data_IF_596538893029
#
_entry.id   IF_596538893029
#
_cell.length_a   1.000
_cell.length_b   1.000
_cell.length_c   1.000
_cell.angle_alpha   90.00
_cell.angle_beta   90.00
_cell.angle_gamma   90.00
#
_symmetry.space_group_name_H-M   'P 1'
#
loop_
_entity.id
_entity.type
_entity.pdbx_description
1 polymer ?
#
# COMPACT_ATOMS: atom_id res chain seq x y z
N UNK A 1 11.40 -13.82 19.23
CA UNK A 1 11.65 -13.15 18.43
C UNK A 1 12.54 -13.15 17.02
N UNK A 2 11.97 -12.48 15.91
CA UNK A 2 12.38 -12.84 14.78
C UNK A 2 13.86 -12.24 14.76
N UNK A 3 14.56 -12.72 13.95
CA UNK A 3 16.08 -12.41 13.48
C UNK A 3 16.02 -11.63 12.83
N UNK A 4 16.62 -10.08 13.15
CA UNK A 4 17.57 -9.28 12.11
C UNK A 4 17.62 -8.99 10.75
N UNK A 5 17.90 -10.32 10.13
CA UNK A 5 18.42 -10.85 9.16
C UNK A 5 17.39 -11.09 8.51
N UNK A 6 16.34 -11.62 9.09
CA UNK A 6 15.15 -12.12 7.86
C UNK A 6 14.01 -10.61 8.24
N UNK A 7 14.14 -9.71 9.17
CA UNK A 7 13.28 -8.74 8.90
C UNK A 7 13.96 -8.31 7.68
N UNK A 8 14.72 -7.72 7.81
CA UNK A 8 15.70 -6.84 6.75
C UNK A 8 15.42 -7.50 5.50
N UNK A 9 14.99 -9.00 4.99
CA UNK A 9 15.41 -9.35 3.94
C UNK A 9 13.54 -9.53 2.88
N UNK A 10 12.70 -9.52 4.42
CA UNK A 10 11.59 -9.72 3.75
C UNK A 10 11.21 -8.24 3.48
N UNK A 11 11.90 -7.28 4.47
CA UNK A 11 11.18 -5.43 4.08
C UNK A 11 11.82 -5.11 2.84
N UNK A 12 13.09 -5.46 2.14
CA UNK A 12 13.72 -4.89 1.39
C UNK A 12 13.04 -5.85 -0.02
N UNK A 13 12.40 -7.11 0.29
CA UNK A 13 11.39 -8.01 -0.49
C UNK A 13 10.38 -7.53 -0.67
N UNK A 14 9.41 -6.87 0.45
CA UNK A 14 8.36 -5.88 -0.14
C UNK A 14 8.50 -4.66 -0.65
N UNK A 15 9.40 -4.22 0.10
CA UNK A 15 9.81 -2.59 -0.87
C UNK A 15 10.23 -2.87 -2.13
N UNK A 16 10.56 -3.79 -2.85
CA UNK A 16 11.52 -4.25 -3.99
C UNK A 16 9.67 -4.47 -5.07
N UNK A 17 8.52 -5.19 -4.28
CA UNK A 17 7.32 -5.86 -5.03
C UNK A 17 6.72 -4.64 -4.99
N UNK A 18 6.61 -3.65 -4.19
CA UNK A 18 5.92 -2.36 -3.94
C UNK A 18 6.33 -1.69 -5.46
N UNK A 19 7.71 -1.33 -4.75
CA UNK A 19 7.53 -0.53 -6.67
C UNK A 19 7.54 -1.05 -7.57
N UNK A 20 8.26 -2.04 -8.36
CA UNK A 20 7.57 -3.18 -9.12
C UNK A 20 5.81 -2.56 -9.66
N UNK A 21 5.12 -3.15 -8.20
CA UNK A 21 3.75 -3.40 -8.74
C UNK A 21 3.16 -1.57 -9.14
N UNK A 22 3.51 -0.59 -7.87
CA UNK A 22 3.37 1.01 -8.66
C UNK A 22 3.67 1.15 -10.05
N UNK A 23 4.97 0.93 -10.18
CA UNK A 23 5.73 1.35 -11.94
C UNK A 23 4.52 0.67 -12.79
N UNK A 24 3.89 -0.98 -12.99
CA UNK A 24 3.57 -1.85 -13.76
C UNK A 24 2.05 -0.63 -13.63
N UNK A 25 1.16 -0.45 -12.71
CA UNK A 25 0.39 0.26 -12.51
C UNK A 25 0.25 1.46 -13.20
N UNK A 26 1.32 2.06 -12.62
CA UNK A 26 1.36 4.03 -13.82
C UNK A 26 1.57 3.34 -15.00
N UNK A 27 2.37 2.63 -15.46
CA UNK A 27 2.39 2.28 -16.72
C UNK A 27 0.75 2.08 -17.56
N UNK A 28 -0.01 0.89 -16.70
CA UNK A 28 -0.67 0.72 -17.22
C UNK A 28 -2.51 2.06 -17.71
N UNK A 29 -2.17 2.86 -16.29
CA UNK A 29 -2.88 4.13 -16.49
C UNK A 29 -1.95 5.12 -17.74
N UNK A 30 -0.60 4.84 -17.85
CA UNK A 30 -0.28 5.86 -18.96
C UNK A 30 -0.68 5.51 -20.63
N UNK A 31 -0.69 3.90 -20.67
CA UNK A 31 -1.79 3.50 -21.56
C UNK A 31 -2.57 3.39 -22.05
N UNK A 32 -3.58 3.49 -21.17
CA UNK A 32 -5.28 4.21 -21.22
C UNK A 32 -5.40 5.80 -21.32
N UNK A 33 -4.01 6.59 -20.50
CA UNK A 33 -4.22 7.88 -21.61
C UNK A 33 -3.86 7.94 -22.64
N UNK A 34 -2.90 7.36 -23.38
CA UNK A 34 -2.15 7.41 -24.89
C UNK A 34 -3.57 6.81 -25.83
N UNK A 35 -3.96 5.55 -25.29
CA UNK A 35 -4.88 4.94 -26.30
C UNK A 35 -6.67 5.72 -26.29
N UNK A 36 -6.84 6.44 -25.14
CA UNK A 36 -8.56 7.12 -24.91
C UNK A 36 -8.11 8.06 -25.04
N UNK A 37 -6.73 9.00 -25.63
CA UNK A 37 -6.54 10.60 -25.73
C UNK A 37 -7.02 11.65 -24.18
N UNK A 38 -7.03 10.71 -23.02
CA UNK A 38 -7.60 11.77 -21.93
C UNK A 38 -6.63 12.18 -21.18
N UNK A 39 -6.19 13.67 -21.31
CA UNK A 39 -4.34 14.17 -21.04
C UNK A 39 -5.10 14.20 -19.44
N UNK A 40 -6.55 14.24 -19.07
CA UNK A 40 -6.36 14.77 -17.61
C UNK A 40 -6.03 13.85 -16.69
N UNK A 41 -6.05 12.57 -17.22
CA UNK A 41 -5.00 11.32 -16.03
C UNK A 41 -4.20 11.73 -15.64
N UNK A 42 -3.32 12.86 -15.90
CA UNK A 42 -1.75 12.65 -15.04
C UNK A 42 -1.88 13.55 -13.72
N UNK A 43 -2.56 14.27 -13.41
CA UNK A 43 -3.14 14.38 -11.82
C UNK A 43 -2.92 13.42 -11.22
N UNK A 44 -4.35 12.83 -11.47
CA UNK A 44 -5.25 11.74 -10.50
C UNK A 44 -4.06 10.72 -10.11
N UNK A 45 -3.31 10.20 -11.51
CA UNK A 45 -2.30 9.21 -11.32
C UNK A 45 -0.89 9.90 -10.92
N UNK A 46 -0.61 11.05 -10.61
CA UNK A 46 0.41 11.09 -9.64
C UNK A 46 0.12 11.47 -8.31
N UNK A 47 -1.22 12.16 -7.80
CA UNK A 47 -1.64 11.99 -6.51
C UNK A 47 -1.68 10.38 -6.16
N UNK A 48 -2.55 9.74 -6.93
CA UNK A 48 -2.60 8.54 -6.31
C UNK A 48 -1.23 7.29 -6.13
N UNK A 49 0.24 7.57 -7.25
CA UNK A 49 1.03 7.52 -7.08
C UNK A 49 1.91 7.70 -5.77
N UNK A 50 2.21 9.17 -5.48
CA UNK A 50 2.35 9.65 -4.18
C UNK A 50 1.75 9.59 -2.88
N UNK A 51 0.80 8.86 -2.92
CA UNK A 51 -0.16 8.40 -1.86
C UNK A 51 -0.14 7.16 -1.56
N UNK A 52 0.19 6.03 -2.27
CA UNK A 52 0.47 4.79 -2.44
C UNK A 52 2.10 4.92 -2.28
N UNK A 53 3.02 5.68 -2.04
CA UNK A 53 4.26 5.07 -1.88
C UNK A 53 4.65 5.60 -0.26
N UNK A 54 3.85 6.91 -0.15
CA UNK A 54 3.38 7.28 1.30
C UNK A 54 3.01 6.13 2.63
N UNK A 55 2.20 5.68 1.98
CA UNK A 55 1.22 4.82 2.40
C UNK A 55 2.70 3.60 2.87
N UNK A 56 3.13 2.97 1.96
CA UNK A 56 3.57 1.75 1.99
C UNK A 56 5.18 2.03 2.59
N UNK A 57 5.42 3.21 2.31
CA UNK A 57 6.93 3.26 3.10
C UNK A 57 6.34 3.46 4.55
N UNK A 58 5.44 4.41 5.17
CA UNK A 58 4.81 4.45 6.39
C UNK A 58 4.77 2.76 7.26
N UNK A 59 4.24 1.87 6.13
CA UNK A 59 3.70 0.48 6.84
C UNK A 59 5.28 -0.28 6.78
N UNK A 60 6.14 -0.32 5.90
CA UNK A 60 6.99 -0.48 6.16
C UNK A 60 8.30 -0.13 7.39
N UNK A 61 8.12 0.64 8.27
CA UNK A 61 9.13 1.58 8.86
C UNK A 61 8.15 0.90 9.92
N UNK A 62 6.80 1.00 9.96
CA UNK A 62 6.23 0.78 11.26
C UNK A 62 5.97 -0.68 11.34
N UNK A 63 5.73 -1.48 10.56
CA UNK A 63 6.12 -2.90 10.59
C UNK A 63 7.14 -3.43 11.04
N UNK A 64 8.75 -2.70 10.55
CA UNK A 64 9.89 -3.02 11.24
C UNK A 64 10.07 -2.78 12.59
N UNK A 65 9.55 -1.80 13.19
CA UNK A 65 9.13 -1.20 14.86
C UNK A 65 8.89 -2.05 15.46
N UNK A 66 8.01 -3.05 15.01
CA UNK A 66 7.03 -3.61 15.73
C UNK A 66 7.24 -4.91 15.64
N UNK A 67 8.54 -5.75 14.45
CA UNK A 67 8.89 -6.88 14.21
C UNK A 67 9.87 -6.93 15.65
N UNK A 68 10.53 -6.36 15.74
CA UNK A 68 11.56 -5.86 16.39
C UNK A 68 11.14 -5.83 18.04
N UNK A 69 9.83 -5.31 18.52
CA UNK A 69 9.62 -4.87 19.90
C UNK A 69 8.73 -5.97 20.36
N UNK A 70 7.40 -6.45 19.80
CA UNK A 70 6.14 -7.28 20.08
C UNK A 70 5.89 -7.45 18.89
N UNK A 71 5.85 -9.00 18.49
CA UNK A 71 5.43 -9.91 17.64
C UNK A 71 4.09 -10.24 17.78
N UNK A 72 3.41 -9.98 19.14
CA UNK A 72 2.24 -10.37 19.98
C UNK A 72 1.41 -9.74 18.98
N UNK A 73 1.45 -8.22 19.30
CA UNK A 73 0.63 -6.85 18.90
C UNK A 73 0.28 -6.81 17.48
N UNK A 74 1.06 -7.80 16.50
CA UNK A 74 1.13 -7.83 15.37
C UNK A 74 -0.35 -7.67 14.36
N UNK A 75 -1.36 -8.44 14.90
CA UNK A 75 -2.59 -8.52 14.33
C UNK A 75 -3.42 -7.76 14.28
N UNK A 76 -3.42 -6.96 15.96
CA UNK A 76 -4.15 -5.58 16.30
C UNK A 76 -3.57 -4.58 15.63
N UNK A 77 -2.42 -4.61 15.53
CA UNK A 77 -1.72 -3.69 14.73
C UNK A 77 -2.56 -3.41 12.91
N UNK A 78 -2.13 -4.83 12.51
CA UNK A 78 -2.59 -5.09 11.19
C UNK A 78 -4.19 -3.61 10.80
N UNK A 79 -4.98 -4.49 11.54
CA UNK A 79 -6.21 -3.63 12.00
C UNK A 79 -5.83 -2.28 11.79
N UNK A 80 -5.74 -1.71 13.37
CA UNK A 80 -5.07 -0.53 13.37
C UNK A 80 -4.48 0.04 12.06
N UNK A 81 -3.59 -0.23 11.30
CA UNK A 81 -2.80 0.42 10.37
C UNK A 81 -4.05 0.60 8.82
N UNK A 82 -4.89 -0.39 9.01
CA UNK A 82 -5.70 -0.33 7.97
C UNK A 82 -7.19 0.58 8.03
N UNK A 83 -6.99 0.71 8.99
CA UNK A 83 -8.17 2.19 10.11
C UNK A 83 -8.03 3.53 9.33
N UNK A 84 -6.33 3.40 9.64
CA UNK A 84 -5.58 4.82 9.28
C UNK A 84 -5.54 4.83 8.15
N UNK A 85 -5.18 4.40 6.99
CA UNK A 85 -4.87 3.83 6.13
C UNK A 85 -6.81 4.54 5.26
N UNK A 86 -7.63 4.11 5.46
CA UNK A 86 -8.67 4.72 5.23
C UNK A 86 -9.05 5.99 5.56
N UNK A 87 -8.87 6.38 6.85
CA UNK A 87 -8.85 7.58 6.87
C UNK A 87 -7.71 8.16 6.07
N UNK A 88 -6.74 8.54 5.20
CA UNK A 88 -5.99 9.12 4.96
C UNK A 88 -6.77 9.05 3.08
N UNK A 89 -6.79 7.77 2.72
CA UNK A 89 -7.40 7.73 1.42
C UNK A 89 -8.95 8.99 1.23
N UNK A 90 -9.51 8.52 2.76
CA UNK A 90 -10.77 9.73 2.71
C UNK A 90 -9.99 11.35 2.51
N UNK A 91 -9.03 11.71 3.60
CA UNK A 91 -8.83 13.22 3.78
C UNK A 91 -8.27 13.43 1.95
N UNK A 92 -7.37 13.12 1.56
CA UNK A 92 -6.70 12.64 0.50
C UNK A 92 -7.83 13.21 -0.57
N UNK A 93 -9.03 11.99 -0.98
CA UNK A 93 -10.10 12.37 -1.64
C UNK A 93 -10.57 14.29 -1.48
N UNK A 94 -10.86 14.45 -0.18
CA UNK A 94 -11.51 15.28 0.46
C UNK A 94 -10.68 16.53 -0.21
N UNK A 95 -9.17 16.39 0.03
CA UNK A 95 -8.34 17.37 -0.40
C UNK A 95 -7.85 17.51 -1.62
N UNK A 96 -8.55 16.48 -2.89
CA UNK A 96 -8.58 16.53 -4.19
C UNK A 96 -9.67 17.09 -4.61
N UNK A 97 -11.35 17.01 -4.48
CA UNK A 97 -11.90 17.37 -4.07
C UNK A 97 -12.33 19.00 -3.79
N UNK A 98 -11.93 19.53 -3.07
CA UNK A 98 -11.54 21.29 -2.45
C UNK A 98 -10.25 21.89 -3.66
N UNK A 99 -9.29 21.24 -4.00
CA UNK A 99 -8.92 21.81 -4.98
C UNK A 99 -8.91 21.70 -6.47
N UNK A 100 -9.49 20.59 -6.87
CA UNK A 100 -9.93 20.74 -8.74
C UNK A 100 -11.41 20.36 -8.74
N UNK A 101 -12.61 20.66 -7.96
CA UNK A 101 -13.88 21.14 -8.24
C UNK A 101 -14.71 19.43 -8.59
N UNK A 102 -16.19 19.41 -8.50
CA UNK A 102 -16.49 18.54 -9.05
C UNK A 102 -16.25 17.83 -9.98
N UNK A 103 -15.90 18.35 -11.18
CA UNK A 103 -16.06 17.77 -12.99
C UNK A 103 -14.59 17.24 -13.17
N UNK A 104 -13.59 17.20 -12.18
CA UNK A 104 -12.56 16.23 -12.42
C UNK A 104 -12.82 15.00 -11.28
N UNK A 105 -13.47 15.32 -10.51
CA UNK A 105 -12.99 14.75 -9.29
C UNK A 105 -13.69 12.85 -9.83
N UNK A 106 -14.19 12.73 -10.97
CA UNK A 106 -14.79 11.48 -10.78
C UNK A 106 -13.36 10.34 -11.71
N UNK A 107 -12.51 11.11 -12.17
CA UNK A 107 -11.37 10.17 -12.60
C UNK A 107 -9.96 10.29 -11.64
N UNK A 108 -9.79 11.14 -10.58
CA UNK A 108 -9.70 11.22 -9.07
C UNK A 108 -9.71 10.19 -8.30
N UNK A 109 -10.94 9.65 -8.02
CA UNK A 109 -11.79 8.77 -7.40
C UNK A 109 -11.43 7.27 -8.31
N UNK A 110 -11.67 7.07 -9.67
CA UNK A 110 -11.53 5.90 -10.14
C UNK A 110 -9.84 5.54 -10.21
N UNK A 111 -8.86 6.54 -10.07
CA UNK A 111 -7.97 6.05 -10.36
C UNK A 111 -7.13 6.10 -9.09
N UNK A 112 -7.44 6.53 -8.28
CA UNK A 112 -6.73 6.48 -6.41
C UNK A 112 -7.54 5.39 -6.46
N UNK A 113 -8.58 4.95 -6.94
CA UNK A 113 -9.35 3.98 -5.70
C UNK A 113 -8.73 2.53 -6.09
N UNK A 114 -8.48 2.43 -7.97
CA UNK A 114 -7.72 1.69 -8.25
C UNK A 114 -6.32 1.38 -7.70
N UNK A 115 -5.66 2.14 -6.99
CA UNK A 115 -4.57 2.21 -6.46
C UNK A 115 -4.61 1.82 -5.14
N UNK A 116 -5.51 2.39 -4.42
CA UNK A 116 -5.86 1.74 -3.13
C UNK A 116 -6.48 0.68 -3.09
N UNK A 117 -7.15 -0.37 -3.74
CA UNK A 117 -7.66 -1.88 -3.79
C UNK A 117 -6.51 -2.31 -4.08
N UNK A 118 -5.09 -1.79 -4.69
CA UNK A 118 -4.27 -2.85 -4.94
C UNK A 118 -3.18 -2.70 -3.99
N UNK A 119 -3.48 -1.77 -3.32
CA UNK A 119 -2.55 -1.42 -1.73
C UNK A 119 -2.97 -2.26 -0.79
N UNK A 120 -4.57 -2.54 -1.07
CA UNK A 120 -5.34 -3.32 0.44
C UNK A 120 -4.71 -4.81 -0.07
N UNK A 121 -5.19 -5.60 -1.23
CA UNK A 121 -4.61 -6.66 -1.83
C UNK A 121 -3.58 -7.03 -1.61
N UNK A 122 -2.24 -6.01 -2.19
CA UNK A 122 -0.67 -6.66 -2.06
C UNK A 122 -0.56 -6.45 -0.61
N UNK A 123 -1.08 -5.77 0.63
CA UNK A 123 -0.48 -5.81 1.82
C UNK A 123 -1.07 -6.73 2.21
N UNK A 124 -2.44 -7.06 2.00
CA UNK A 124 -3.19 -8.63 2.76
C UNK A 124 -2.30 -9.93 2.83
N UNK A 125 -2.09 -9.75 1.25
CA UNK A 125 -1.64 -11.43 0.62
C UNK A 125 0.08 -11.23 1.42
N UNK A 126 0.71 -10.31 1.54
CA UNK A 126 2.03 -10.51 1.50
C UNK A 126 1.93 -10.99 3.30
N UNK A 127 1.16 -9.98 4.53
CA UNK A 127 1.61 -10.42 5.68
C UNK A 127 0.61 -11.61 6.08
N UNK A 128 -0.43 -12.37 5.30
CA UNK A 128 -0.87 -13.63 5.37
C UNK A 128 0.00 -14.44 4.91
N UNK A 129 0.77 -14.52 4.05
CA UNK A 129 1.98 -15.40 3.80
C UNK A 129 3.02 -15.57 5.56
N UNK A 130 3.46 -14.44 5.62
CA UNK A 130 4.30 -14.05 6.31
C UNK A 130 3.71 -14.62 7.92
N UNK A 131 2.46 -14.41 8.50
CA UNK A 131 1.91 -14.94 9.39
C UNK A 131 1.82 -16.46 9.22
N UNK A 132 1.50 -16.86 8.54
CA UNK A 132 1.37 -18.65 7.96
C UNK A 132 2.59 -18.81 7.96
N UNK A 133 3.82 -18.82 7.59
CA UNK A 133 5.30 -19.15 7.80
C UNK A 133 5.58 -19.16 9.19
N UNK A 134 5.30 -18.01 9.58
CA UNK A 134 5.54 -18.01 11.19
C UNK A 134 5.17 -19.25 12.33
N UNK A 135 3.32 -19.70 12.09
CA UNK A 135 3.06 -20.31 12.74
C UNK A 135 3.39 -22.02 12.31
N UNK A 136 3.74 -22.15 11.08
CA UNK A 136 4.05 -23.09 10.65
C UNK A 136 5.56 -23.53 12.00
N UNK A 137 6.25 -22.56 11.96
CA UNK A 137 7.59 -23.03 12.11
C UNK A 137 7.79 -22.93 13.94
N UNK A 138 6.70 -22.21 14.46
CA UNK A 138 6.61 -23.07 16.05
C UNK A 138 5.80 -23.78 16.38
N UNK A 139 5.31 -24.80 15.14
CA UNK A 139 4.71 -26.04 15.52
C UNK A 139 5.59 -27.07 15.04
N UNK A 140 6.71 -27.35 14.64
CA UNK A 140 7.59 -28.05 14.30
C UNK A 140 8.74 -27.91 15.58
N UNK A 141 8.96 -26.96 16.64
CA UNK A 141 9.62 -26.96 18.02
C UNK A 141 9.22 -27.46 19.09
N UNK A 142 7.70 -27.69 19.11
CA UNK A 142 6.78 -28.32 20.06
C UNK A 142 7.21 -30.17 19.81
#
# INVERSE_FOLDING_TARGET
MLDNKMISKLTKRYSIQTLLAVAVMSLVVILIKTFAHVDTLVYPLVVSVVFTLVIEFADVIIWKFLAKNSVDTLPTFFSAVSGFRMLLAIATLIGCYISVGRDAMLEYCLVFLVFYLWVIVHHSVFFSHVSNNHIVCDKDNK
#
